data_IF_824828246406
#
_entry.id   IF_824828246406
#
_cell.length_a   1.000
_cell.length_b   1.000
_cell.length_c   1.000
_cell.angle_alpha   90.00
_cell.angle_beta   90.00
_cell.angle_gamma   90.00
#
_symmetry.space_group_name_H-M   'P 1'
#
loop_
_entity.id
_entity.type
_entity.pdbx_description
1 polymer ?
#
# COMPACT_ATOMS: atom_id res chain seq x y z
N UNK A 1 -37.87 -51.93 12.94
CA UNK A 1 -37.02 -51.30 13.23
C UNK A 1 -35.92 -50.61 12.04
N UNK A 2 -36.20 -49.49 11.62
CA UNK A 2 -35.44 -48.27 10.34
C UNK A 2 -34.63 -47.88 11.35
N UNK A 3 -33.60 -48.04 10.35
CA UNK A 3 -32.05 -47.24 11.03
C UNK A 3 -32.25 -45.67 10.52
N UNK A 4 -32.84 -44.59 10.50
CA UNK A 4 -32.74 -43.61 9.53
C UNK A 4 -31.22 -43.00 10.20
N UNK A 5 -30.38 -42.63 8.83
CA UNK A 5 -29.08 -42.47 9.33
C UNK A 5 -29.05 -40.82 9.03
N UNK A 6 -29.37 -40.00 9.94
CA UNK A 6 -28.90 -38.48 10.32
C UNK A 6 -27.95 -38.46 8.80
N UNK A 7 -27.93 -37.64 8.07
CA UNK A 7 -27.49 -36.50 6.94
C UNK A 7 -27.38 -35.55 8.16
N UNK A 8 -26.34 -34.71 8.12
CA UNK A 8 -26.33 -33.55 8.62
C UNK A 8 -26.28 -32.51 7.05
N UNK A 9 -27.22 -31.37 7.01
CA UNK A 9 -27.10 -30.28 6.08
C UNK A 9 -25.94 -29.19 6.07
N UNK A 10 -25.40 -28.92 5.60
CA UNK A 10 -25.69 -27.39 5.24
C UNK A 10 -24.22 -26.33 5.32
N UNK A 11 -23.05 -26.63 5.66
CA UNK A 11 -22.39 -25.45 6.76
C UNK A 11 -21.23 -25.13 5.86
N UNK A 12 -20.83 -25.53 4.97
CA UNK A 12 -19.85 -25.33 3.79
C UNK A 12 -20.22 -24.35 2.72
N UNK A 13 -21.79 -24.08 2.35
CA UNK A 13 -22.05 -22.94 0.94
C UNK A 13 -22.25 -22.15 1.57
N UNK A 14 -22.93 -21.76 2.92
CA UNK A 14 -23.52 -20.67 3.31
C UNK A 14 -22.07 -19.66 3.67
N UNK A 15 -21.18 -20.25 4.22
CA UNK A 15 -19.93 -19.51 4.81
C UNK A 15 -19.13 -18.98 3.26
N UNK A 16 -19.04 -19.93 2.36
CA UNK A 16 -18.60 -18.96 0.98
C UNK A 16 -19.01 -18.19 0.51
N UNK A 17 -20.58 -18.26 0.25
CA UNK A 17 -21.17 -17.03 -0.16
C UNK A 17 -20.85 -15.96 0.80
N UNK A 18 -21.21 -16.39 2.41
CA UNK A 18 -21.39 -15.20 3.51
C UNK A 18 -19.71 -14.45 2.98
N UNK A 19 -18.99 -15.20 2.30
CA UNK A 19 -17.62 -14.38 2.21
C UNK A 19 -17.49 -13.65 1.34
N UNK A 20 -18.20 -14.38 0.01
CA UNK A 20 -18.00 -13.48 -1.22
C UNK A 20 -18.93 -12.64 -1.29
N UNK A 21 -20.07 -12.34 -0.33
CA UNK A 21 -20.74 -11.12 -0.02
C UNK A 21 -19.80 -10.18 0.55
N UNK A 22 -19.15 -10.36 1.34
CA UNK A 22 -18.56 -9.37 2.46
C UNK A 22 -17.34 -8.98 1.08
N UNK A 23 -16.65 -9.97 0.32
CA UNK A 23 -15.43 -9.35 -0.70
C UNK A 23 -16.11 -8.47 -1.41
N UNK A 24 -17.16 -8.26 -1.94
CA UNK A 24 -18.01 -7.48 -2.93
C UNK A 24 -18.46 -6.18 -1.92
N UNK A 25 -19.15 -6.31 -0.97
CA UNK A 25 -19.25 -5.03 -0.32
C UNK A 25 -17.76 -4.25 -0.05
N UNK A 26 -16.71 -4.90 0.62
CA UNK A 26 -15.31 -4.40 -0.06
C UNK A 26 -15.15 -3.73 -0.84
N UNK A 27 -14.96 -4.22 -2.26
CA UNK A 27 -14.86 -4.14 -3.46
C UNK A 27 -15.61 -2.53 -4.30
N UNK A 28 -16.78 -2.86 -3.62
CA UNK A 28 -18.20 -1.56 -4.09
C UNK A 28 -17.53 -0.61 -2.85
N UNK A 29 -17.06 -0.74 -1.83
CA UNK A 29 -16.59 0.41 -1.11
C UNK A 29 -15.07 1.19 -1.26
N UNK A 30 -14.29 0.09 -1.87
CA UNK A 30 -12.73 0.64 -2.19
C UNK A 30 -13.28 1.07 -3.61
N UNK A 31 -14.00 1.16 -4.53
CA UNK A 31 -14.05 1.65 -5.81
C UNK A 31 -14.71 2.67 -5.20
N UNK A 32 -15.82 3.35 -4.95
CA UNK A 32 -16.02 4.68 -4.13
C UNK A 32 -15.04 5.42 -3.99
N UNK A 33 -14.42 4.61 -3.19
CA UNK A 33 -13.10 5.84 -2.17
C UNK A 33 -12.55 6.10 -3.23
N UNK A 34 -11.91 5.00 -4.37
CA UNK A 34 -10.72 5.31 -4.71
C UNK A 34 -11.52 6.02 -6.00
N UNK A 35 -12.22 6.26 -6.17
CA UNK A 35 -13.00 7.35 -7.26
C UNK A 35 -12.77 8.64 -6.85
N UNK A 36 -13.10 8.79 -5.58
CA UNK A 36 -13.26 10.62 -4.68
C UNK A 36 -11.55 10.23 -4.40
N UNK A 37 -10.68 9.36 -4.51
CA UNK A 37 -9.06 10.09 -4.87
C UNK A 37 -9.37 10.51 -6.04
N UNK A 38 -9.36 9.77 -7.09
CA UNK A 38 -9.25 10.36 -8.52
C UNK A 38 -9.59 11.38 -8.60
N UNK A 39 -10.79 11.71 -8.47
CA UNK A 39 -11.09 13.29 -8.25
C UNK A 39 -10.61 14.53 -7.75
N UNK A 40 -10.38 14.14 -6.45
CA UNK A 40 -9.60 15.20 -5.95
C UNK A 40 -8.29 15.44 -6.13
N UNK A 41 -7.62 14.24 -6.68
CA UNK A 41 -6.49 14.24 -7.44
C UNK A 41 -6.58 15.43 -8.56
N UNK A 42 -7.43 14.86 -9.79
CA UNK A 42 -7.75 15.73 -10.51
C UNK A 42 -8.25 17.52 -10.22
N UNK A 43 -8.87 17.84 -9.34
CA UNK A 43 -9.00 18.83 -8.92
C UNK A 43 -7.48 19.50 -8.26
N UNK A 44 -6.94 18.69 -7.82
CA UNK A 44 -5.59 19.64 -7.13
C UNK A 44 -4.70 19.99 -8.39
N UNK A 45 -4.94 19.24 -9.49
CA UNK A 45 -4.33 19.11 -10.57
C UNK A 45 -5.00 20.73 -11.50
N UNK A 46 -5.72 20.74 -11.82
CA UNK A 46 -7.16 21.95 -11.88
C UNK A 46 -6.59 23.35 -10.86
N UNK A 47 -5.87 22.83 -9.64
CA UNK A 47 -5.38 23.99 -8.79
C UNK A 47 -7.07 24.96 -8.02
N UNK A 48 -7.85 23.53 -8.38
CA UNK A 48 -9.28 24.29 -7.45
C UNK A 48 -9.55 23.67 -6.48
N UNK A 49 -8.60 22.81 -5.52
CA UNK A 49 -8.81 22.15 -4.33
C UNK A 49 -7.20 22.74 -3.34
N UNK A 50 -7.51 22.44 -2.20
CA UNK A 50 -6.61 22.52 -0.98
C UNK A 50 -5.38 21.29 -0.44
N UNK A 51 -4.34 21.60 -1.33
CA UNK A 51 -3.37 20.25 -1.43
C UNK A 51 -3.10 19.67 0.25
N UNK A 52 -3.25 20.72 0.86
CA UNK A 52 -3.04 20.57 2.34
C UNK A 52 -4.25 19.47 2.57
N UNK A 53 -5.25 19.75 2.60
CA UNK A 53 -6.78 19.15 2.62
C UNK A 53 -6.54 17.80 1.91
N UNK A 54 -6.03 17.81 1.18
CA UNK A 54 -6.01 16.53 -0.29
C UNK A 54 -5.31 15.67 0.25
N UNK A 55 -4.05 15.78 0.84
CA UNK A 55 -3.08 15.16 1.12
C UNK A 55 -3.44 14.23 2.42
N UNK A 56 -4.42 15.40 3.30
CA UNK A 56 -4.87 14.08 4.62
C UNK A 56 -5.73 13.28 4.59
N UNK A 57 -6.77 13.56 3.59
CA UNK A 57 -7.86 12.77 2.73
C UNK A 57 -7.39 11.42 2.14
N UNK A 58 -5.95 11.96 1.05
CA UNK A 58 -5.28 10.60 0.48
C UNK A 58 -4.28 9.84 1.64
N UNK A 59 -4.08 10.50 2.49
CA UNK A 59 -3.85 9.36 3.73
C UNK A 59 -4.39 8.71 4.78
N UNK A 60 -5.91 9.23 4.90
CA UNK A 60 -6.91 8.77 5.63
C UNK A 60 -7.62 7.37 4.79
N UNK A 61 -7.54 7.47 3.58
CA UNK A 61 -8.00 6.68 2.56
C UNK A 61 -6.95 5.43 2.61
N UNK A 62 -5.52 5.49 2.23
CA UNK A 62 -4.81 4.68 2.35
C UNK A 62 -4.64 4.00 3.45
N UNK A 63 -4.87 4.39 5.01
CA UNK A 63 -5.06 3.92 5.98
C UNK A 63 -6.09 2.84 6.48
N UNK A 64 -6.95 3.34 5.87
CA UNK A 64 -8.50 2.56 5.88
C UNK A 64 -8.10 1.41 4.97
N UNK A 65 -7.97 1.86 3.70
CA UNK A 65 -7.70 0.68 2.55
C UNK A 65 -6.79 -0.30 3.00
N UNK A 66 -5.70 0.01 3.89
CA UNK A 66 -4.73 -1.08 4.74
C UNK A 66 -5.18 -1.67 5.35
N UNK A 67 -6.22 -1.51 6.27
CA UNK A 67 -6.74 -1.90 7.66
C UNK A 67 -7.77 -3.15 7.18
N UNK A 68 -8.72 -2.27 5.65
CA UNK A 68 -9.45 -3.22 5.29
C UNK A 68 -9.32 -5.05 4.03
N UNK A 69 -8.33 -4.02 3.61
CA UNK A 69 -7.68 -5.16 2.88
C UNK A 69 -7.79 -7.03 2.98
N UNK A 70 -6.54 -6.77 3.77
CA UNK A 70 -6.84 -8.00 4.48
C UNK A 70 -7.06 -8.80 5.00
N UNK A 71 -8.57 -7.86 5.69
CA UNK A 71 -9.76 -8.57 6.47
C UNK A 71 -10.24 -9.28 5.33
N UNK A 72 -10.53 -8.67 4.15
CA UNK A 72 -11.57 -8.74 3.16
C UNK A 72 -11.30 -9.48 2.10
N UNK A 73 -9.95 -10.32 2.02
CA UNK A 73 -8.93 -11.36 1.09
C UNK A 73 -8.59 -10.70 0.12
N UNK A 74 -8.50 -9.22 -0.10
CA UNK A 74 -7.33 -8.54 -0.81
C UNK A 74 -5.62 -8.29 -0.25
N UNK A 75 -5.31 -8.88 0.02
CA UNK A 75 -3.83 -8.22 0.81
C UNK A 75 -3.31 -7.57 -0.45
N UNK A 76 -3.21 -7.44 -1.38
CA UNK A 76 -2.32 -6.86 -2.32
C UNK A 76 -2.75 -5.45 -2.27
N UNK A 77 -3.89 -5.08 -2.29
CA UNK A 77 -4.75 -3.98 -1.98
C UNK A 77 -3.68 -3.20 0.02
N UNK A 78 -3.69 -4.10 0.33
CA UNK A 78 -3.30 -3.85 1.99
C UNK A 78 -1.36 -3.32 1.49
N UNK A 79 -0.95 -4.01 0.65
CA UNK A 79 0.53 -3.86 0.10
C UNK A 79 0.80 -2.55 -0.25
N UNK A 80 -0.03 -2.48 -1.11
CA UNK A 80 -0.11 -1.31 -2.00
C UNK A 80 -0.16 0.15 -1.23
N UNK A 81 -1.51 0.13 -0.49
CA UNK A 81 -1.83 0.77 0.56
C UNK A 81 -1.10 1.56 1.84
N UNK A 82 -0.24 0.81 1.83
CA UNK A 82 0.74 0.57 2.68
C UNK A 82 1.70 1.15 2.18
N UNK A 83 2.28 1.24 1.39
CA UNK A 83 3.49 1.53 0.18
C UNK A 83 2.74 3.36 -0.08
N UNK A 84 1.39 3.09 0.08
CA UNK A 84 1.31 5.00 -0.15
C UNK A 84 1.68 5.93 1.00
N UNK A 85 0.60 4.81 2.29
CA UNK A 85 0.84 5.56 3.39
C UNK A 85 2.73 6.11 3.90
N UNK A 86 3.10 5.33 3.50
CA UNK A 86 5.01 5.69 3.72
C UNK A 86 5.65 6.42 2.72
N UNK A 87 5.02 6.44 1.82
CA UNK A 87 5.36 7.38 0.21
C UNK A 87 4.96 8.84 0.81
N UNK A 88 3.63 9.11 1.78
CA UNK A 88 2.89 10.17 2.03
C UNK A 88 3.65 10.44 2.87
N UNK A 89 3.91 9.61 4.11
CA UNK A 89 4.31 9.78 5.13
C UNK A 89 5.03 11.42 5.56
N UNK A 90 5.94 11.88 4.82
CA UNK A 90 7.08 13.16 5.03
C UNK A 90 6.80 14.31 4.07
N UNK A 91 5.78 14.01 3.35
CA UNK A 91 5.00 14.89 2.17
C UNK A 91 4.41 16.06 3.10
N UNK A 92 4.49 17.52 3.27
CA UNK A 92 3.51 18.58 3.58
C UNK A 92 2.74 19.06 2.79
N UNK A 93 3.00 18.88 1.02
CA UNK A 93 2.11 19.38 0.39
C UNK A 93 2.00 18.20 -1.03
N UNK A 94 0.78 18.35 -1.67
CA UNK A 94 1.07 17.40 -3.06
C UNK A 94 1.15 18.21 -3.68
N UNK A 95 2.43 18.27 -4.88
CA UNK A 95 2.59 19.46 -6.01
C UNK A 95 3.18 18.14 -7.46
N UNK A 96 3.65 18.79 -8.07
CA UNK A 96 3.25 18.01 -9.40
C UNK A 96 3.83 17.01 -9.75
N UNK A 97 4.92 16.73 -8.79
CA UNK A 97 5.64 15.47 -9.31
C UNK A 97 5.39 14.61 -8.17
N UNK A 98 4.81 15.17 -6.45
CA UNK A 98 4.59 13.60 -5.64
C UNK A 98 2.65 13.81 -5.94
N UNK A 99 1.82 14.82 -6.91
CA UNK A 99 0.70 14.40 -7.07
C UNK A 99 0.62 13.11 -8.24
N UNK A 100 1.93 13.30 -9.66
CA UNK A 100 1.34 12.34 -10.26
C UNK A 100 2.02 10.92 -10.05
N UNK A 101 2.62 11.13 -9.27
CA UNK A 101 3.38 9.84 -8.51
C UNK A 101 2.12 8.75 -7.35
N UNK A 102 1.33 10.01 -6.61
CA UNK A 102 0.57 10.05 -5.50
C UNK A 102 -0.84 9.10 -6.79
N UNK A 103 -1.23 9.21 -7.91
CA UNK A 103 -2.24 8.87 -9.10
C UNK A 103 -1.63 7.31 -9.47
N UNK A 104 -0.23 7.65 -9.48
CA UNK A 104 -0.14 5.89 -10.13
C UNK A 104 -0.65 4.57 -8.82
N UNK A 105 0.01 4.95 -7.64
CA UNK A 105 -0.91 4.03 -6.57
C UNK A 105 -2.44 3.87 -6.80
N UNK A 106 -3.46 4.86 -6.84
CA UNK A 106 -4.65 5.12 -7.18
C UNK A 106 -5.30 4.35 -8.09
N UNK A 107 -4.24 4.76 -9.41
CA UNK A 107 -4.57 4.10 -10.66
C UNK A 107 -4.84 2.61 -10.62
N UNK A 108 -3.07 2.26 -9.91
CA UNK A 108 -2.85 0.83 -9.63
C UNK A 108 -3.68 -0.08 -8.17
N UNK A 109 -4.37 0.83 -7.20
CA UNK A 109 -5.34 0.11 -6.93
C UNK A 109 -6.93 -0.07 -7.49
N UNK A 110 -6.94 1.03 -8.08
CA UNK A 110 -8.64 1.10 -8.51
C UNK A 110 -8.37 -0.25 -10.20
N UNK A 111 -7.50 -0.62 -10.55
CA UNK A 111 -7.12 -1.44 -11.59
C UNK A 111 -7.65 -3.05 -11.07
N UNK A 112 -6.65 -3.27 -9.74
CA UNK A 112 -6.83 -4.41 -8.65
C UNK A 112 -8.56 -4.24 -8.47
N UNK A 113 -9.13 -3.64 -7.81
CA UNK A 113 -10.61 -3.76 -7.01
C UNK A 113 -11.50 -4.03 -8.31
N UNK A 114 -11.00 -2.98 -9.22
CA UNK A 114 -12.03 -3.05 -10.37
C UNK A 114 -11.92 -4.57 -11.22
N UNK A 115 -11.32 -5.42 -11.30
CA UNK A 115 -10.61 -6.92 -11.72
C UNK A 115 -11.68 -7.47 -10.83
N UNK A 116 -12.02 -7.42 -9.51
CA UNK A 116 -12.39 -7.92 -8.43
C UNK A 116 -12.04 -9.39 -7.96
N UNK A 117 -10.73 -9.43 -8.59
CA UNK A 117 -9.60 -10.61 -8.20
C UNK A 117 -8.32 -10.01 -7.68
N UNK A 118 -7.44 -11.06 -6.82
CA UNK A 118 -6.52 -11.16 -6.51
C UNK A 118 -5.27 -10.99 -7.84
N UNK A 119 -4.42 -10.62 -8.20
CA UNK A 119 -3.32 -10.63 -9.04
C UNK A 119 -2.33 -11.97 -7.98
N UNK A 120 -1.50 -13.16 -9.24
CA UNK A 120 -1.23 -14.15 -8.68
C UNK A 120 0.19 -13.21 -7.67
N UNK A 121 0.46 -14.05 -6.98
CA UNK A 121 1.89 -13.05 -6.13
C UNK A 121 2.99 -13.17 -7.42
N UNK A 122 3.48 -13.32 -8.39
CA UNK A 122 4.32 -12.73 -9.22
C UNK A 122 4.05 -11.92 -9.69
N UNK A 123 2.43 -11.36 -10.14
CA UNK A 123 2.07 -10.28 -10.73
C UNK A 123 1.95 -9.53 -9.77
N UNK A 124 1.30 -9.44 -8.42
CA UNK A 124 1.34 -8.55 -7.26
C UNK A 124 2.69 -8.38 -6.77
N UNK A 125 4.13 -9.17 -7.09
CA UNK A 125 5.16 -8.57 -6.95
C UNK A 125 5.52 -7.46 -7.80
N UNK A 126 5.42 -8.04 -9.26
CA UNK A 126 6.11 -7.20 -10.07
C UNK A 126 5.27 -5.53 -10.49
N UNK A 127 3.98 -5.49 -9.78
CA UNK A 127 2.82 -4.14 -9.51
C UNK A 127 3.46 -3.28 -8.42
N UNK A 128 3.40 -4.38 -7.03
CA UNK A 128 4.29 -3.84 -6.21
C UNK A 128 5.68 -2.89 -6.15
N UNK A 129 6.73 -3.80 -7.00
CA UNK A 129 7.95 -3.17 -7.36
C UNK A 129 7.78 -2.29 -8.18
N UNK A 130 7.14 -1.99 -9.06
CA UNK A 130 6.44 -0.84 -10.44
C UNK A 130 6.00 0.47 -9.74
N UNK A 131 5.62 0.77 -8.49
CA UNK A 131 5.54 1.53 -8.03
C UNK A 131 6.25 2.75 -7.83
N UNK A 132 5.87 4.19 -7.87
CA UNK A 132 6.72 5.01 -7.29
C UNK A 132 7.40 4.71 -5.98
N UNK A 133 9.22 5.51 -6.12
CA UNK A 133 9.52 4.93 -4.67
C UNK A 133 9.26 6.12 -3.63
N UNK A 134 9.64 6.26 -2.34
CA UNK A 134 8.95 6.80 -1.19
C UNK A 134 10.41 8.00 -1.97
N UNK A 135 9.94 9.36 -2.02
CA UNK A 135 10.75 10.67 -2.09
C UNK A 135 11.50 10.37 -1.49
N UNK A 136 13.09 10.66 -1.96
CA UNK A 136 14.16 10.64 -1.12
C UNK A 136 13.95 12.15 -0.36
N UNK A 137 14.23 12.59 0.85
CA UNK A 137 14.63 13.53 1.41
C UNK A 137 15.34 14.62 0.61
N UNK A 138 15.09 16.00 0.40
CA UNK A 138 16.06 17.21 0.18
C UNK A 138 17.04 16.64 0.38
N UNK A 139 17.96 16.11 -0.89
CA UNK A 139 19.80 15.90 -1.03
C UNK A 139 20.27 17.50 0.28
N UNK A 140 20.56 16.95 1.61
CA UNK A 140 20.87 17.39 2.27
C UNK A 140 22.70 17.55 2.23
N UNK A 141 22.77 18.91 1.61
CA UNK A 141 24.46 18.89 1.56
C UNK A 141 25.60 17.88 0.99
N UNK A 142 25.04 17.26 0.69
CA UNK A 142 25.79 15.65 0.65
C UNK A 142 25.69 15.93 -0.66
N UNK A 143 26.82 16.44 -1.55
CA UNK A 143 27.25 16.02 -2.55
C UNK A 143 27.76 14.88 -3.17
N UNK A 144 27.22 14.09 -3.78
CA UNK A 144 27.29 12.58 -4.26
C UNK A 144 27.31 12.57 -5.65
N UNK A 145 27.86 12.74 -6.58
CA UNK A 145 27.56 12.78 -7.69
C UNK A 145 28.35 11.39 -7.92
N UNK A 146 27.34 10.34 -8.02
CA UNK A 146 27.90 9.04 -7.94
C UNK A 146 26.61 7.91 -7.09
N UNK A 147 25.51 8.21 -6.57
CA UNK A 147 24.55 7.66 -5.83
C UNK A 147 23.91 7.19 -7.55
N UNK A 148 24.06 5.71 -8.02
CA UNK A 148 23.11 5.18 -8.91
C UNK A 148 21.73 5.04 -8.48
N UNK A 149 20.92 4.57 -8.65
CA UNK A 149 20.06 4.60 -7.62
C UNK A 149 19.53 3.08 -7.58
N UNK A 150 19.72 2.38 -6.83
CA UNK A 150 20.04 1.06 -6.38
C UNK A 150 18.59 0.01 -6.61
N UNK A 151 18.58 -0.67 -7.34
CA UNK A 151 16.86 -1.13 -7.42
C UNK A 151 16.91 -2.33 -5.98
N UNK A 152 17.53 -1.74 -5.01
CA UNK A 152 17.48 -2.34 -3.92
C UNK A 152 16.65 -2.59 -2.97
N UNK A 153 15.83 -3.42 -2.38
CA UNK A 153 14.48 -2.87 -2.01
C UNK A 153 15.04 -3.20 -0.22
N UNK A 154 15.36 -2.36 0.82
CA UNK A 154 15.20 -2.33 1.96
C UNK A 154 14.19 -2.26 3.22
N UNK A 155 13.80 -3.32 3.95
CA UNK A 155 12.75 -3.27 4.64
C UNK A 155 13.30 -2.88 6.56
N UNK A 156 13.10 -2.32 6.68
CA UNK A 156 13.59 -1.99 8.37
C UNK A 156 12.37 -2.03 9.71
N UNK A 157 12.89 -3.03 10.30
CA UNK A 157 11.85 -3.11 10.72
C UNK A 157 12.00 -2.30 12.67
N UNK A 158 11.78 -1.14 12.55
CA UNK A 158 12.30 -0.38 13.56
C UNK A 158 11.07 0.54 14.06
N UNK A 159 10.73 0.79 15.63
CA UNK A 159 9.48 1.60 15.85
C UNK A 159 9.64 3.26 15.59
N UNK A 160 8.98 3.90 15.33
CA UNK A 160 8.92 5.71 14.45
C UNK A 160 9.55 6.21 15.97
N UNK A 161 10.91 6.76 15.57
CA UNK A 161 11.38 8.05 16.10
C UNK A 161 12.62 8.20 15.35
N UNK A 162 13.14 9.22 15.92
CA UNK A 162 14.79 10.26 15.07
C UNK A 162 15.32 9.03 15.01
N UNK A 163 15.63 7.56 15.34
CA UNK A 163 16.27 6.72 15.30
C UNK A 163 16.26 6.03 13.79
N UNK A 164 15.11 5.72 13.44
CA UNK A 164 14.67 5.08 12.47
C UNK A 164 14.27 6.43 11.01
N UNK A 165 14.01 7.71 11.73
CA UNK A 165 14.37 8.73 10.23
C UNK A 165 15.64 8.70 9.88
N UNK A 166 16.61 8.94 11.15
CA UNK A 166 18.13 8.88 10.86
C UNK A 166 18.62 7.40 9.79
N UNK A 167 18.46 6.76 10.18
CA UNK A 167 18.58 5.54 9.38
C UNK A 167 17.96 5.13 7.84
N UNK A 168 16.61 5.83 7.93
CA UNK A 168 15.60 6.09 6.59
C UNK A 168 16.57 6.62 6.07
N UNK A 169 16.91 7.92 6.10
CA UNK A 169 17.70 8.75 5.20
C UNK A 169 18.84 8.71 5.03
N UNK A 170 19.89 7.78 5.40
CA UNK A 170 21.08 7.45 5.08
C UNK A 170 21.12 6.49 4.35
N UNK A 171 20.02 5.11 4.25
CA UNK A 171 20.00 4.18 3.53
C UNK A 171 19.04 4.79 2.63
N UNK A 172 18.74 5.86 2.15
CA UNK A 172 17.90 6.66 0.96
C UNK A 172 18.84 7.57 0.04
N UNK A 173 19.63 8.21 1.13
CA UNK A 173 21.01 8.86 0.43
C UNK A 173 21.78 7.60 -0.31
N UNK A 174 21.94 6.49 0.34
CA UNK A 174 22.80 5.61 -0.73
C UNK A 174 22.23 5.04 -1.87
N UNK A 175 20.87 5.29 -1.82
CA UNK A 175 19.88 4.89 -3.23
C UNK A 175 19.30 3.63 -2.84
N UNK A 176 18.97 3.20 -1.95
CA UNK A 176 18.41 2.20 -1.91
C UNK A 176 17.08 2.41 -1.15
N UNK A 177 15.58 1.81 -1.69
CA UNK A 177 14.68 1.67 -1.99
C UNK A 177 14.46 0.93 -0.21
N UNK A 178 13.72 2.10 0.92
CA UNK A 178 13.51 1.89 2.31
C UNK A 178 11.77 1.64 2.53
N UNK A 179 11.81 0.61 3.08
CA UNK A 179 9.79 0.14 3.30
C UNK A 179 10.46 0.30 4.77
N UNK A 180 9.98 0.94 5.91
CA UNK A 180 9.47 0.67 7.30
C UNK A 180 8.25 0.06 7.66
N UNK A 181 8.53 -0.52 8.46
CA UNK A 181 7.39 -1.49 9.59
C UNK A 181 7.32 -1.37 10.73
N UNK A 182 6.45 -1.23 11.38
CA UNK A 182 6.61 -0.85 13.26
C UNK A 182 7.35 -1.89 13.68
N UNK A 183 6.78 -3.03 13.41
CA UNK A 183 7.14 -4.49 14.32
C UNK A 183 8.09 -5.43 13.48
N UNK A 184 8.83 -6.45 14.30
CA UNK A 184 9.60 -7.40 13.50
C UNK A 184 8.03 -8.15 12.62
N UNK A 185 7.24 -8.82 13.76
CA UNK A 185 6.14 -9.56 13.02
C UNK A 185 5.40 -9.28 12.07
N UNK A 186 5.19 -7.91 11.23
CA UNK A 186 4.71 -7.12 10.15
C UNK A 186 5.89 -7.10 9.23
N UNK A 187 7.30 -7.27 9.83
CA UNK A 187 7.97 -7.27 8.75
C UNK A 187 8.56 -8.91 7.94
N UNK A 188 7.96 -9.67 9.09
CA UNK A 188 8.09 -10.92 8.84
C UNK A 188 6.64 -11.20 7.36
N UNK A 189 5.41 -10.37 7.86
CA UNK A 189 4.50 -10.72 6.78
C UNK A 189 5.05 -10.26 5.32
N UNK A 190 5.18 -8.95 5.77
CA UNK A 190 5.16 -8.43 4.68
C UNK A 190 6.92 -8.40 3.48
N UNK A 191 8.11 -8.88 4.39
CA UNK A 191 8.37 -9.99 3.68
C UNK A 191 8.67 -11.28 2.81
N UNK A 192 7.42 -11.93 2.82
CA UNK A 192 7.04 -12.71 2.22
C UNK A 192 6.03 -12.26 1.36
N UNK A 193 5.74 -11.12 1.36
CA UNK A 193 4.54 -10.42 0.23
C UNK A 193 5.67 -10.00 -0.81
N UNK A 194 6.69 -9.28 -0.42
CA UNK A 194 7.02 -8.10 -0.94
C UNK A 194 8.95 -8.58 -1.50
N UNK A 195 9.23 -9.49 -0.63
CA UNK A 195 10.45 -10.32 -1.54
C UNK A 195 11.44 -9.16 -1.05
N UNK A 196 11.67 -8.19 -0.17
CA UNK A 196 13.03 -7.31 0.34
C UNK A 196 14.65 -7.87 -0.26
N UNK A 197 14.96 -7.28 -0.89
CA UNK A 197 16.65 -7.53 -0.94
C UNK A 197 17.59 -7.63 0.43
N UNK A 198 16.85 -6.98 1.40
CA UNK A 198 17.65 -6.95 2.68
C UNK A 198 16.43 -6.70 3.59
N UNK A 199 16.49 -7.50 4.63
CA UNK A 199 15.28 -7.17 6.10
C UNK A 199 16.71 -6.79 7.37
N UNK A 200 16.16 -5.11 7.69
CA UNK A 200 16.95 -5.00 9.35
C UNK A 200 15.70 -4.86 10.01
N UNK A 201 16.24 -5.56 10.92
CA UNK A 201 15.61 -6.25 12.34
C UNK A 201 16.47 -5.23 13.77
#
# INVERSE_FOLDING_TARGET
MSTEVLEGPGGGDDNRDYEASLQQEFVDMATDRLAVLDDLLEQLRARSSDSARALREIRQTAHNLKGMGGSFGFPVITTIAHRLENYLADLSNLDGQNQRETQVYVDTMAAIVSSGYNPADSDAQTTVRGLPPKPGLPKSDFDVDGVEVSDVEVMLAIPSGTAAHYVTQQLQACGYRVITVKSSFEALEQAVRTRPDLLIV
#
